data_IF_765084451070
#
_entry.id   IF_765084451070
#
_cell.length_a   1.000
_cell.length_b   1.000
_cell.length_c   1.000
_cell.angle_alpha   90.00
_cell.angle_beta   90.00
_cell.angle_gamma   90.00
#
_symmetry.space_group_name_H-M   'P 1'
#
loop_
_entity.id
_entity.type
_entity.pdbx_description
1 polymer ?
#
# COMPACT_ATOMS: atom_id res chain seq x y z
N UNK A 1 2.14 13.80 16.52
CA UNK A 1 2.78 14.77 16.52
C UNK A 1 2.94 15.24 14.75
N UNK A 2 1.92 15.29 13.97
CA UNK A 2 2.73 15.02 12.42
C UNK A 2 3.39 16.29 12.59
N UNK A 3 5.04 15.86 11.29
CA UNK A 3 5.68 16.86 10.84
C UNK A 3 4.77 17.16 9.38
N UNK A 4 3.81 18.06 9.25
CA UNK A 4 3.54 18.93 8.68
C UNK A 4 4.17 20.25 7.20
N UNK A 5 5.52 20.04 7.87
CA UNK A 5 6.62 21.23 7.46
C UNK A 5 7.67 20.40 6.07
N UNK A 6 8.16 19.08 6.61
CA UNK A 6 9.41 19.19 5.84
C UNK A 6 8.68 17.51 4.97
N UNK A 7 7.44 17.52 4.65
CA UNK A 7 7.10 16.00 3.98
C UNK A 7 6.69 16.79 2.84
N UNK A 8 5.85 18.11 2.29
CA UNK A 8 5.66 18.43 1.64
C UNK A 8 6.75 18.85 0.13
N UNK A 9 8.20 19.01 0.75
CA UNK A 9 9.11 19.56 0.21
C UNK A 9 9.75 18.35 -0.46
N UNK A 10 9.74 16.86 0.14
CA UNK A 10 10.42 15.79 -0.20
C UNK A 10 9.27 15.25 -1.75
N UNK A 11 8.37 15.52 -1.47
CA UNK A 11 7.29 15.17 -2.13
C UNK A 11 6.74 15.66 -3.78
N UNK A 12 7.40 16.69 -3.91
CA UNK A 12 6.99 17.39 -5.00
C UNK A 12 8.83 17.27 -5.82
N UNK A 13 9.64 17.06 -5.40
CA UNK A 13 10.77 16.98 -5.73
C UNK A 13 11.50 15.44 -6.23
N UNK A 14 10.38 14.27 -5.76
CA UNK A 14 10.53 12.99 -6.27
C UNK A 14 9.56 12.74 -7.03
N UNK A 15 8.50 14.14 -7.91
CA UNK A 15 7.39 13.63 -8.94
C UNK A 15 6.50 12.87 -8.10
N UNK A 16 6.26 13.00 -6.91
CA UNK A 16 4.89 12.56 -5.99
C UNK A 16 3.87 13.78 -5.66
N UNK A 17 2.62 13.58 -6.33
CA UNK A 17 1.44 14.61 -5.65
C UNK A 17 1.24 14.06 -4.12
N UNK A 18 1.70 15.29 -3.43
CA UNK A 18 1.17 15.29 -1.83
C UNK A 18 -0.27 15.45 -2.20
N UNK A 19 -1.21 14.57 -1.49
CA UNK A 19 -2.85 15.20 -1.11
C UNK A 19 -3.06 15.40 0.14
N UNK A 20 -3.20 16.48 0.39
CA UNK A 20 -3.36 17.57 1.90
C UNK A 20 -4.93 17.36 2.03
N UNK A 21 -5.69 17.55 1.31
CA UNK A 21 -7.21 17.54 1.63
C UNK A 21 -8.43 16.37 1.22
N UNK A 22 -8.94 15.96 1.42
CA UNK A 22 -9.80 14.83 0.42
C UNK A 22 -9.24 13.94 0.90
N UNK A 23 -8.24 13.17 1.94
CA UNK A 23 -7.79 11.78 1.99
C UNK A 23 -7.60 11.05 0.96
N UNK A 24 -7.58 9.29 1.16
CA UNK A 24 -7.15 8.95 0.46
C UNK A 24 -8.43 8.42 -0.89
N UNK A 25 -9.38 8.86 -1.03
CA UNK A 25 -10.40 8.93 -1.94
C UNK A 25 -10.36 9.95 -2.64
N UNK A 26 -9.63 10.92 -2.76
CA UNK A 26 -8.65 12.24 -3.19
C UNK A 26 -7.90 12.07 -3.55
N UNK A 27 -6.94 11.28 -3.65
CA UNK A 27 -5.63 10.53 -4.10
C UNK A 27 -6.05 9.29 -5.07
N UNK A 28 -7.09 7.98 -4.88
CA UNK A 28 -7.40 7.47 -6.10
C UNK A 28 -8.17 8.09 -6.80
N UNK A 29 -9.05 8.86 -6.58
CA UNK A 29 -9.76 10.09 -8.06
C UNK A 29 -8.52 10.44 -9.03
N UNK A 30 -6.96 11.28 -8.77
CA UNK A 30 -6.03 11.96 -9.09
C UNK A 30 -5.23 10.63 -9.98
N UNK A 31 -5.02 9.52 -9.26
CA UNK A 31 -4.35 8.26 -9.95
C UNK A 31 -4.67 8.23 -11.42
N UNK A 32 -3.72 8.37 -12.18
CA UNK A 32 -3.35 7.95 -13.89
C UNK A 32 -3.66 7.15 -14.43
N UNK A 33 -3.24 5.63 -13.02
CA UNK A 33 -3.20 4.00 -14.17
C UNK A 33 -4.38 3.54 -13.26
N UNK A 34 -4.71 2.70 -14.10
CA UNK A 34 -5.38 1.40 -13.83
C UNK A 34 -5.79 0.85 -12.84
N UNK A 35 -4.46 0.79 -12.28
CA UNK A 35 -3.67 -0.24 -10.91
C UNK A 35 -3.00 0.79 -10.18
N UNK A 36 -3.43 0.48 -8.46
CA UNK A 36 -2.69 1.25 -7.58
C UNK A 36 -2.18 0.37 -6.69
N UNK A 37 -0.71 1.13 -6.40
CA UNK A 37 0.02 0.49 -5.19
C UNK A 37 -0.38 1.40 -3.68
N UNK A 38 -1.01 0.83 -2.86
CA UNK A 38 -0.74 1.17 -1.94
C UNK A 38 0.43 1.32 -0.25
N UNK A 39 1.13 1.26 0.13
CA UNK A 39 2.13 1.38 1.18
C UNK A 39 1.76 1.98 2.56
N UNK A 40 2.38 1.54 3.67
CA UNK A 40 2.74 2.09 4.73
C UNK A 40 3.80 2.93 4.34
N UNK A 41 3.96 4.09 5.01
CA UNK A 41 5.11 5.07 5.01
C UNK A 41 6.02 4.12 6.01
N UNK A 42 7.58 4.18 5.05
CA UNK A 42 8.63 2.93 5.83
C UNK A 42 8.50 2.20 5.04
N UNK A 43 7.18 1.29 4.46
CA UNK A 43 8.11 -0.14 4.33
C UNK A 43 8.78 -0.09 2.62
N UNK A 44 9.98 -1.26 2.52
CA UNK A 44 10.69 -0.94 1.29
C UNK A 44 10.19 -2.20 0.05
N UNK A 45 10.41 -1.55 -0.98
CA UNK A 45 9.75 -3.17 -1.72
C UNK A 45 11.07 -3.72 -2.20
N UNK A 46 11.19 -5.05 -2.36
CA UNK A 46 12.44 -5.67 -3.03
C UNK A 46 13.00 -5.27 -4.43
N UNK A 47 13.75 -5.60 -4.94
CA UNK A 47 14.47 -5.69 -5.92
C UNK A 47 13.76 -6.50 -7.33
N UNK A 48 13.64 -5.72 -8.52
CA UNK A 48 12.56 -6.80 -9.20
C UNK A 48 11.30 -6.70 -8.65
N UNK A 49 10.43 -6.10 -7.85
CA UNK A 49 9.01 -5.55 -7.61
C UNK A 49 8.12 -5.02 -8.88
N UNK A 50 8.73 -4.81 -9.69
CA UNK A 50 7.96 -3.62 -10.67
C UNK A 50 7.13 -4.72 -11.82
N UNK A 51 7.83 -5.52 -11.98
CA UNK A 51 8.15 -7.04 -13.11
C UNK A 51 7.27 -7.67 -12.65
N UNK A 52 7.28 -8.16 -11.42
CA UNK A 52 6.14 -8.86 -10.68
C UNK A 52 4.61 -8.41 -10.72
N UNK A 53 4.71 -7.21 -10.30
CA UNK A 53 3.46 -6.04 -10.21
C UNK A 53 2.72 -6.53 -11.67
N UNK A 54 3.77 -6.14 -12.59
CA UNK A 54 3.29 -5.63 -14.35
C UNK A 54 2.89 -7.33 -14.25
N UNK A 55 3.05 -8.07 -14.22
CA UNK A 55 2.92 -9.38 -14.80
C UNK A 55 1.79 -10.38 -14.11
N UNK A 56 1.42 -9.84 -12.87
CA UNK A 56 0.33 -10.06 -12.05
C UNK A 56 -1.05 -9.54 -12.52
N UNK A 57 -0.95 -7.83 -13.06
CA UNK A 57 -1.97 -7.06 -13.26
C UNK A 57 -1.93 -6.99 -14.92
N UNK A 58 -1.31 -7.31 -15.52
CA UNK A 58 -1.06 -7.64 -17.45
C UNK A 58 -1.98 -8.78 -17.39
N UNK A 59 -1.93 -9.57 -16.00
CA UNK A 59 -3.55 -10.99 -16.20
C UNK A 59 -4.76 -10.61 -15.47
N UNK A 60 -4.86 -9.28 -15.50
CA UNK A 60 -6.07 -8.49 -14.48
C UNK A 60 -6.93 -9.34 -13.41
N UNK A 61 -5.73 -9.61 -12.69
CA UNK A 61 -6.28 -10.83 -11.49
C UNK A 61 -6.81 -9.87 -10.59
N UNK A 62 -7.07 -10.93 -9.29
CA UNK A 62 -7.71 -9.77 -8.58
C UNK A 62 -6.54 -9.00 -7.59
N UNK A 63 -7.45 -8.51 -6.37
CA UNK A 63 -6.14 -7.71 -5.76
C UNK A 63 -4.77 -8.82 -5.29
N UNK A 64 -3.63 -7.95 -4.44
CA UNK A 64 -2.89 -8.81 -4.57
C UNK A 64 -1.66 -7.95 -3.17
N UNK A 65 -0.72 -8.81 -2.43
CA UNK A 65 -0.40 -8.24 -1.30
C UNK A 65 1.08 -8.63 -1.44
N UNK A 66 2.03 -8.19 -1.02
CA UNK A 66 3.87 -8.65 -1.30
C UNK A 66 4.13 -9.80 -0.27
N UNK A 67 4.92 -10.40 -0.42
CA UNK A 67 5.08 -11.78 0.44
C UNK A 67 6.33 -11.01 1.19
N UNK A 68 5.96 -10.91 2.84
CA UNK A 68 7.42 -10.72 3.90
C UNK A 68 8.55 -11.05 3.81
N UNK A 69 9.68 -10.14 3.05
CA UNK A 69 10.99 -10.48 3.39
C UNK A 69 11.53 -11.24 4.30
N UNK A 70 12.61 -12.31 4.43
CA UNK A 70 12.96 -12.81 5.46
C UNK A 70 13.63 -12.41 6.37
N UNK A 71 14.10 -11.47 6.53
CA UNK A 71 14.72 -10.61 7.28
C UNK A 71 14.01 -9.56 8.45
N UNK A 72 12.44 -9.16 7.43
CA UNK A 72 11.42 -8.76 7.98
C UNK A 72 9.86 -9.12 8.77
N UNK A 73 10.41 -11.10 8.57
CA UNK A 73 9.79 -11.67 9.54
C UNK A 73 9.79 -11.81 10.79
N UNK A 74 8.57 -10.89 11.71
CA UNK A 74 8.79 -10.94 13.30
C UNK A 74 8.44 -12.16 13.29
N UNK A 75 8.83 -12.56 14.73
CA UNK A 75 8.26 -13.97 16.03
C UNK A 75 6.65 -13.74 15.42
N UNK A 76 6.00 -15.25 15.09
CA UNK A 76 4.39 -15.16 15.02
C UNK A 76 3.40 -14.60 16.54
N UNK A 77 4.10 -15.10 17.96
CA UNK A 77 3.02 -13.86 18.90
C UNK A 77 3.71 -12.83 19.19
N UNK A 78 4.65 -11.71 18.36
CA UNK A 78 5.21 -10.32 18.59
C UNK A 78 3.54 -10.04 17.07
N UNK A 79 2.99 -10.73 16.43
CA UNK A 79 2.28 -10.30 14.94
C UNK A 79 0.71 -10.49 15.92
N UNK A 80 0.06 -10.97 17.04
CA UNK A 80 -0.78 -11.01 17.33
C UNK A 80 -1.35 -9.47 18.55
N UNK A 81 -0.08 -9.16 19.09
CA UNK A 81 0.23 -8.07 19.61
C UNK A 81 0.33 -6.71 18.99
N UNK A 82 0.90 -6.88 17.70
CA UNK A 82 1.18 -5.38 16.78
C UNK A 82 0.27 -5.07 15.98
N UNK A 83 -1.11 -5.33 16.97
CA UNK A 83 -2.34 -4.54 15.81
C UNK A 83 -2.33 -5.40 14.35
N UNK A 84 -3.54 -5.18 13.81
CA UNK A 84 -3.70 -5.82 12.28
C UNK A 84 -3.73 -5.18 11.76
N UNK A 85 -2.43 -4.58 10.85
CA UNK A 85 -2.07 -3.98 10.26
C UNK A 85 -2.36 -4.32 8.92
N UNK A 86 -3.17 -3.93 8.31
CA UNK A 86 -3.70 -4.41 7.05
C UNK A 86 -3.17 -3.99 5.95
N UNK A 87 -2.40 -2.90 6.18
CA UNK A 87 -1.33 -2.41 4.96
C UNK A 87 0.13 -2.86 5.16
N UNK A 88 0.39 -3.88 5.87
CA UNK A 88 1.95 -3.95 6.33
C UNK A 88 2.11 -4.44 5.04
N UNK A 89 1.87 -4.98 4.34
CA UNK A 89 2.43 -5.97 3.44
C UNK A 89 2.10 -5.66 1.95
N UNK A 90 1.79 -4.52 1.89
CA UNK A 90 1.34 -3.55 0.77
C UNK A 90 -0.12 -3.95 0.40
N UNK A 91 -0.44 -3.16 -0.64
CA UNK A 91 -1.94 -3.71 -1.46
C UNK A 91 -1.68 -3.19 -3.03
N UNK A 92 -2.00 -3.97 -3.90
CA UNK A 92 -2.11 -3.79 -5.41
C UNK A 92 -3.53 -4.07 -5.85
N UNK A 93 -4.35 -3.10 -6.20
CA UNK A 93 -5.72 -3.03 -6.11
C UNK A 93 -5.96 -2.40 -7.53
N UNK A 94 -7.21 -2.70 -8.05
CA UNK A 94 -7.45 -1.95 -9.60
C UNK A 94 -7.87 -0.89 -8.47
N UNK A 95 -7.62 0.73 -9.50
CA UNK A 95 -8.78 1.70 -9.33
C UNK A 95 -10.53 1.52 -9.02
N UNK A 96 -10.78 0.79 -10.34
CA UNK A 96 -12.44 0.61 -10.06
C UNK A 96 -12.80 -0.01 -8.69
N UNK A 97 -11.69 -1.15 -7.95
CA UNK A 97 -12.00 -1.45 -6.58
C UNK A 97 -11.60 -0.11 -5.64
N UNK A 98 -10.82 0.22 -5.83
CA UNK A 98 -10.30 1.33 -4.57
C UNK A 98 -10.96 2.37 -4.60
N UNK A 99 -11.56 2.68 -5.54
CA UNK A 99 -12.91 4.42 -5.85
C UNK A 99 -14.55 3.50 -5.11
N UNK A 100 -14.58 2.21 -5.59
CA UNK A 100 -15.43 1.61 -4.77
C UNK A 100 -15.61 1.82 -3.24
N UNK A 101 -14.72 1.17 -2.38
CA UNK A 101 -13.94 0.76 -1.33
C UNK A 101 -14.16 2.15 -0.39
N UNK A 102 -13.47 3.37 -1.53
CA UNK A 102 -13.41 4.56 -0.45
C UNK A 102 -14.27 5.35 -0.73
N UNK A 103 -15.36 5.26 -1.17
CA UNK A 103 -17.08 5.77 -0.43
C UNK A 103 -17.22 5.28 0.84
N UNK A 104 -16.75 4.53 1.38
CA UNK A 104 -16.98 3.84 2.88
C UNK A 104 -15.79 4.17 3.82
N UNK A 105 -14.62 4.02 3.28
CA UNK A 105 -13.45 3.77 3.76
C UNK A 105 -13.10 4.97 4.12
N UNK A 106 -12.98 5.39 5.06
CA UNK A 106 -12.18 6.91 6.29
C UNK A 106 -10.46 7.05 5.59
N UNK A 107 -9.70 5.69 5.96
CA UNK A 107 -8.11 5.83 5.69
C UNK A 107 -8.02 4.28 4.85
N UNK A 108 -7.03 4.40 3.91
CA UNK A 108 -5.86 3.66 3.07
C UNK A 108 -6.24 1.97 3.61
N UNK A 109 -6.03 1.42 4.94
CA UNK A 109 -6.13 0.59 6.02
C UNK A 109 -7.66 -0.01 5.77
N UNK A 110 -8.51 0.68 6.09
CA UNK A 110 -9.73 0.34 5.91
C UNK A 110 -10.32 0.24 4.39
N UNK A 111 -9.54 0.47 2.89
CA UNK A 111 -10.05 -0.19 2.51
C UNK A 111 -9.16 -1.41 1.78
N UNK A 112 -8.09 -1.90 2.76
CA UNK A 112 -6.99 -3.00 2.81
C UNK A 112 -7.81 -4.23 3.32
N UNK A 113 -8.49 -3.65 4.34
CA UNK A 113 -9.31 -4.65 5.39
C UNK A 113 -10.45 -5.61 4.54
N UNK A 114 -10.30 -7.21 5.20
CA UNK A 114 -11.17 -7.97 4.35
C UNK A 114 -11.73 -7.89 2.98
N UNK A 115 -10.69 -7.88 1.94
CA UNK A 115 -10.04 -7.87 0.53
C UNK A 115 -9.92 -9.61 0.60
N UNK A 116 -10.31 -10.34 -0.30
CA UNK A 116 -9.55 -11.72 -1.14
C UNK A 116 -8.64 -11.35 -1.63
N UNK A 117 -7.02 -11.68 -1.82
CA UNK A 117 -5.95 -11.18 -1.88
C UNK A 117 -5.15 -12.51 -2.26
N UNK A 118 -4.74 -12.51 -3.22
CA UNK A 118 -3.17 -13.23 -3.67
C UNK A 118 -2.14 -12.69 -3.13
N UNK A 119 -1.19 -13.32 -3.44
CA UNK A 119 0.13 -13.63 -2.70
C UNK A 119 1.28 -13.03 -4.29
N UNK A 120 2.07 -11.86 -4.08
CA UNK A 120 2.91 -11.71 -5.33
C UNK A 120 4.22 -12.68 -4.76
N UNK A 121 4.98 -13.03 -5.86
CA UNK A 121 6.65 -13.57 -6.22
C UNK A 121 7.32 -12.31 -5.73
N UNK A 122 6.89 -11.09 -5.24
CA UNK A 122 7.64 -10.15 -4.65
C UNK A 122 7.61 -9.62 -3.06
N UNK A 123 8.85 -9.53 -2.64
CA UNK A 123 8.79 -9.18 -1.04
C UNK A 123 8.73 -7.82 -0.78
N UNK A 124 8.31 -7.47 0.27
CA UNK A 124 8.34 -6.14 1.40
C UNK A 124 9.01 -6.49 2.29
N UNK A 125 9.63 -5.10 3.12
CA UNK A 125 10.21 -5.23 4.38
C UNK A 125 9.26 -3.87 4.51
N UNK A 126 8.30 -4.57 6.26
CA UNK A 126 7.29 -3.74 6.55
C UNK A 126 7.85 -2.67 7.28
N UNK A 127 7.01 -1.59 7.29
CA UNK A 127 7.48 -0.28 7.51
C UNK A 127 7.34 -1.14 9.24
N UNK A 128 8.57 -0.44 10.53
CA UNK A 128 8.75 -0.48 11.80
C UNK A 128 7.60 -0.27 12.50
N UNK A 129 6.96 -0.85 13.55
CA UNK A 129 5.89 -0.24 14.14
C UNK A 129 6.04 1.12 14.55
N UNK A 130 5.45 1.74 14.90
CA UNK A 130 5.16 3.11 15.89
C UNK A 130 4.85 3.02 16.84
#
# INVERSE_FOLDING_TARGET
TGSTDQTHRVAEHAGCLYVASGGIAAGIRQAKGDWLLLLEPGARLAEGWIDEVVAHTARQTMPARFSRARGSRVPFLSRVFSGNRALAEGLVISKRQAAALSKNARSAEAIARGLATRRLDAEIWVAPAK
#
